data_IF_515983812529
#
_entry.id   IF_515983812529
#
_cell.length_a   1.000
_cell.length_b   1.000
_cell.length_c   1.000
_cell.angle_alpha   90.00
_cell.angle_beta   90.00
_cell.angle_gamma   90.00
#
_symmetry.space_group_name_H-M   'P 1'
#
loop_
_entity.id
_entity.type
_entity.pdbx_description
1 polymer ?
#
# COMPACT_ATOMS: atom_id res chain seq x y z
N UNK A 1 29.22 -61.96 40.86
CA UNK A 1 29.73 -61.41 41.57
C UNK A 1 31.58 -61.54 40.68
N UNK A 2 31.59 -60.81 39.83
CA UNK A 2 31.59 -59.04 39.45
C UNK A 2 32.45 -59.20 37.51
N UNK A 3 31.52 -58.88 37.13
CA UNK A 3 32.27 -58.34 35.67
C UNK A 3 31.46 -57.41 34.78
N UNK A 4 30.88 -56.39 36.06
CA UNK A 4 30.43 -54.97 35.16
C UNK A 4 31.63 -53.47 35.74
N UNK A 5 31.82 -52.86 34.69
CA UNK A 5 32.85 -51.64 35.01
C UNK A 5 34.44 -51.56 34.72
N UNK A 6 35.16 -51.91 33.79
CA UNK A 6 36.24 -51.16 33.73
C UNK A 6 36.70 -50.44 32.75
N UNK A 7 35.59 -49.46 32.38
CA UNK A 7 35.98 -48.57 31.00
C UNK A 7 37.38 -47.68 31.66
N UNK A 8 38.48 -47.65 31.06
CA UNK A 8 39.69 -46.82 31.20
C UNK A 8 39.77 -45.40 30.36
N UNK A 9 38.50 -44.82 29.95
CA UNK A 9 37.83 -44.17 28.84
C UNK A 9 38.00 -42.61 30.03
N UNK A 10 37.97 -42.65 31.45
CA UNK A 10 37.79 -41.95 31.94
C UNK A 10 38.98 -40.40 32.24
N UNK A 11 40.10 -40.56 31.74
CA UNK A 11 40.86 -39.45 31.55
C UNK A 11 41.00 -38.87 30.28
N UNK A 12 40.57 -39.76 29.25
CA UNK A 12 39.91 -38.74 27.82
C UNK A 12 38.64 -38.20 27.70
N UNK A 13 37.34 -38.51 28.68
CA UNK A 13 36.70 -38.32 28.93
C UNK A 13 37.00 -36.52 29.31
N UNK A 14 37.84 -36.75 30.64
CA UNK A 14 38.10 -35.59 31.22
C UNK A 14 38.91 -34.93 30.79
N UNK A 15 39.57 -34.87 29.75
CA UNK A 15 40.00 -34.23 28.80
C UNK A 15 38.76 -33.82 27.45
N UNK A 16 38.34 -34.38 27.02
CA UNK A 16 37.10 -33.96 25.99
C UNK A 16 36.43 -33.03 27.00
N UNK A 17 36.07 -33.26 28.40
CA UNK A 17 35.47 -32.14 28.82
C UNK A 17 35.91 -30.25 28.98
N UNK A 18 37.12 -30.67 28.91
CA UNK A 18 37.93 -29.84 29.59
C UNK A 18 37.77 -28.69 27.94
N UNK A 19 37.49 -29.39 26.60
CA UNK A 19 37.78 -28.80 25.47
C UNK A 19 36.46 -28.70 25.07
N UNK A 20 35.26 -28.92 25.25
CA UNK A 20 33.81 -28.92 25.16
C UNK A 20 33.35 -27.30 25.19
N UNK A 21 33.35 -26.62 26.36
CA UNK A 21 33.01 -25.74 26.56
C UNK A 21 33.95 -24.14 25.22
N UNK A 22 34.83 -24.78 25.17
CA UNK A 22 35.93 -24.04 24.05
C UNK A 22 34.91 -24.35 22.54
N UNK A 23 35.15 -25.63 22.17
CA UNK A 23 34.22 -26.03 20.85
C UNK A 23 33.28 -25.11 20.89
N UNK A 24 31.65 -25.40 21.70
CA UNK A 24 30.70 -24.56 21.73
C UNK A 24 30.64 -23.40 21.90
N UNK A 25 31.77 -22.61 22.24
CA UNK A 25 32.02 -20.79 22.51
C UNK A 25 32.38 -20.53 21.17
N UNK A 26 33.31 -21.07 20.67
CA UNK A 26 33.93 -20.72 19.32
C UNK A 26 33.12 -20.51 18.08
N UNK A 27 31.91 -21.44 17.71
CA UNK A 27 30.87 -20.84 16.71
C UNK A 27 29.90 -19.65 17.00
N UNK A 28 29.56 -19.59 18.68
CA UNK A 28 28.53 -18.53 18.91
C UNK A 28 29.43 -17.32 19.03
N UNK A 29 31.19 -17.08 19.30
CA UNK A 29 31.86 -16.03 19.14
C UNK A 29 31.58 -15.47 17.98
N UNK A 30 31.87 -16.30 16.93
CA UNK A 30 32.42 -15.94 15.26
C UNK A 30 31.11 -15.57 15.08
N UNK A 31 29.80 -16.63 15.29
CA UNK A 31 28.78 -15.68 15.01
C UNK A 31 28.15 -14.28 15.22
N UNK A 32 28.46 -13.83 16.74
CA UNK A 32 28.21 -12.92 17.29
C UNK A 32 29.37 -11.80 16.38
N UNK A 33 30.62 -11.87 16.27
CA UNK A 33 31.60 -11.26 15.76
C UNK A 33 30.97 -10.91 14.47
N UNK A 34 30.77 -12.35 13.61
CA UNK A 34 29.94 -11.32 12.08
C UNK A 34 28.88 -10.67 11.93
N UNK A 35 27.86 -10.67 13.17
CA UNK A 35 26.83 -9.74 13.50
C UNK A 35 27.28 -8.05 13.72
N UNK A 36 28.55 -8.18 14.16
CA UNK A 36 28.98 -6.72 14.44
C UNK A 36 29.79 -6.21 13.55
N UNK A 37 30.52 -6.73 12.65
CA UNK A 37 31.53 -6.30 11.47
C UNK A 37 30.74 -6.26 10.66
N UNK A 38 31.28 -4.54 9.65
CA UNK A 38 31.06 -4.33 8.32
C UNK A 38 29.05 -3.86 8.24
N UNK A 39 29.15 -3.31 7.42
CA UNK A 39 27.06 -2.91 7.16
C UNK A 39 26.63 -3.50 6.41
N UNK A 40 25.49 -3.89 6.59
CA UNK A 40 24.70 -4.96 5.95
C UNK A 40 22.79 -4.12 6.15
N UNK A 41 22.63 -3.85 5.23
CA UNK A 41 21.43 -3.23 5.05
C UNK A 41 20.15 -3.98 4.04
N UNK A 42 19.27 -4.10 4.34
CA UNK A 42 17.76 -4.75 3.92
C UNK A 42 16.93 -3.86 3.16
N UNK A 43 17.04 -3.69 2.03
CA UNK A 43 15.31 -2.54 2.15
C UNK A 43 14.78 -2.73 1.14
N UNK A 44 12.83 -2.71 1.89
CA UNK A 44 11.85 -3.62 1.45
C UNK A 44 11.03 -2.03 0.87
N UNK A 45 10.50 -1.79 -0.60
CA UNK A 45 10.17 -0.98 -1.26
C UNK A 45 8.76 -1.13 -1.78
N UNK A 46 8.17 0.42 -2.21
CA UNK A 46 6.91 0.01 -3.17
C UNK A 46 6.99 0.95 -4.09
N UNK A 47 6.63 0.56 -5.17
CA UNK A 47 6.63 1.88 -6.83
C UNK A 47 5.44 2.59 -6.44
N UNK A 48 5.32 3.53 -6.40
CA UNK A 48 4.55 4.56 -6.91
C UNK A 48 3.97 4.76 -8.23
N UNK A 49 3.19 4.91 -8.60
CA UNK A 49 2.36 5.74 -10.03
C UNK A 49 1.38 6.17 -9.80
N UNK A 50 1.30 7.32 -9.98
CA UNK A 50 0.50 8.25 -10.26
C UNK A 50 0.28 9.39 -11.26
N UNK A 51 -1.39 10.02 -11.84
CA UNK A 51 -1.77 10.22 -13.00
C UNK A 51 -0.76 12.16 -13.15
N UNK A 52 -0.30 12.57 -11.91
CA UNK A 52 -0.35 13.65 -11.43
C UNK A 52 1.42 13.88 -11.46
N UNK A 53 2.06 12.68 -10.69
CA UNK A 53 3.98 12.60 -10.54
C UNK A 53 4.26 11.70 -10.93
N UNK A 54 5.51 11.91 -11.52
CA UNK A 54 6.48 10.92 -11.89
C UNK A 54 6.43 9.47 -11.46
N UNK A 55 6.26 8.47 -11.96
CA UNK A 55 6.63 7.17 -11.46
C UNK A 55 7.84 7.01 -10.68
N UNK A 56 8.29 6.20 -9.47
CA UNK A 56 9.11 6.32 -8.68
C UNK A 56 8.89 5.50 -7.30
N UNK A 57 10.18 5.34 -6.80
CA UNK A 57 10.26 4.51 -5.19
C UNK A 57 9.29 5.26 -4.18
N UNK A 58 8.65 4.96 -3.28
CA UNK A 58 7.89 5.79 -2.49
C UNK A 58 7.90 5.01 -0.81
N UNK A 59 7.59 4.45 -0.70
CA UNK A 59 7.20 3.31 0.88
C UNK A 59 8.85 2.73 1.00
N UNK A 60 10.14 3.24 1.46
CA UNK A 60 10.93 2.41 1.54
C UNK A 60 11.60 2.25 3.14
N UNK A 61 11.23 0.85 2.96
CA UNK A 61 11.75 0.48 4.94
C UNK A 61 12.99 0.02 4.71
N UNK A 62 13.88 0.69 5.59
CA UNK A 62 15.30 -0.16 5.84
C UNK A 62 15.63 -0.70 7.11
N UNK A 63 15.96 -1.78 6.90
CA UNK A 63 16.70 -3.19 7.89
C UNK A 63 17.52 -3.14 7.90
N UNK A 64 18.29 -2.60 8.95
CA UNK A 64 19.32 -2.81 9.55
C UNK A 64 19.95 -4.34 10.32
N UNK A 65 20.35 -4.72 9.27
CA UNK A 65 21.00 -6.75 9.70
C UNK A 65 22.06 -6.79 10.61
N UNK A 66 22.70 -5.51 11.23
CA UNK A 66 23.96 -5.62 12.07
C UNK A 66 23.59 -4.98 13.31
N UNK A 67 24.14 -5.80 14.44
CA UNK A 67 24.14 -5.21 15.81
C UNK A 67 24.71 -4.28 16.32
N UNK A 68 25.27 -3.07 15.07
CA UNK A 68 25.04 -1.91 15.69
C UNK A 68 24.08 -0.53 14.98
N UNK A 69 23.96 0.53 15.40
CA UNK A 69 23.68 1.37 14.60
C UNK A 69 24.47 1.89 13.42
N UNK A 70 23.08 2.09 12.60
CA UNK A 70 23.09 2.23 10.82
C UNK A 70 23.09 4.00 10.98
N UNK A 71 24.03 4.74 10.90
CA UNK A 71 23.84 6.03 10.57
C UNK A 71 23.70 6.32 8.72
N UNK A 72 22.46 6.96 8.47
CA UNK A 72 21.64 6.95 6.87
C UNK A 72 22.58 8.36 6.32
N UNK A 73 22.49 9.31 5.85
CA UNK A 73 22.98 10.40 4.95
C UNK A 73 22.39 10.78 4.53
N UNK A 74 22.24 9.84 3.23
CA UNK A 74 21.38 9.94 1.52
C UNK A 74 21.02 8.33 1.36
N UNK A 75 20.21 8.29 0.90
CA UNK A 75 19.45 7.32 -0.23
C UNK A 75 19.21 7.63 -1.32
N UNK A 76 20.17 6.48 -2.20
CA UNK A 76 19.80 6.95 -4.22
C UNK A 76 20.04 5.47 -4.53
N UNK A 77 19.26 5.42 -5.88
CA UNK A 77 19.42 4.37 -6.96
C UNK A 77 20.56 4.77 -7.86
N UNK A 78 21.02 3.84 -8.30
CA UNK A 78 21.69 3.57 -9.55
C UNK A 78 20.46 3.00 -10.81
N UNK A 79 20.57 3.26 -11.83
CA UNK A 79 19.95 2.41 -12.79
C UNK A 79 20.33 2.54 -13.74
N UNK A 80 20.81 1.56 -14.71
CA UNK A 80 21.15 0.81 -15.53
C UNK A 80 23.11 1.36 -15.42
N UNK A 81 23.49 1.42 -14.28
CA UNK A 81 25.26 1.47 -14.39
C UNK A 81 25.90 3.04 -14.09
N UNK A 82 25.10 3.53 -14.76
CA UNK A 82 25.34 4.90 -14.87
C UNK A 82 24.08 6.68 -14.46
N UNK A 83 23.24 5.64 -13.82
CA UNK A 83 21.81 6.84 -13.64
C UNK A 83 21.85 7.31 -12.47
N UNK A 84 22.27 8.09 -11.62
CA UNK A 84 22.28 8.29 -10.06
C UNK A 84 20.95 9.05 -10.01
N UNK A 85 19.93 8.89 -9.20
CA UNK A 85 18.58 9.01 -8.56
C UNK A 85 18.87 8.71 -7.57
N UNK A 86 18.57 10.22 -6.71
CA UNK A 86 18.43 10.82 -5.04
C UNK A 86 16.98 10.39 -4.73
N UNK A 87 16.77 8.95 -3.51
CA UNK A 87 15.68 9.32 -3.39
C UNK A 87 14.86 9.95 -2.40
N UNK A 88 16.22 10.03 -1.49
CA UNK A 88 16.24 10.77 0.37
C UNK A 88 17.31 11.76 0.64
N UNK A 89 17.17 12.90 0.86
CA UNK A 89 18.90 12.93 2.01
C UNK A 89 17.99 13.77 3.11
N UNK A 90 18.91 13.33 4.44
CA UNK A 90 18.50 13.23 5.37
C UNK A 90 19.53 14.34 6.11
N UNK A 91 18.98 15.34 6.06
CA UNK A 91 19.29 16.58 7.52
C UNK A 91 18.48 16.91 9.10
N UNK A 92 18.89 16.07 9.76
CA UNK A 92 19.75 15.43 10.47
C UNK A 92 19.57 14.09 9.83
N UNK A 93 20.52 13.37 10.07
CA UNK A 93 20.93 11.49 9.49
C UNK A 93 20.10 10.82 10.19
N UNK A 94 19.67 10.15 9.43
CA UNK A 94 18.58 8.74 9.65
C UNK A 94 19.26 7.64 10.66
N UNK A 95 19.06 7.90 12.26
CA UNK A 95 19.71 6.56 12.83
C UNK A 95 18.60 5.43 12.68
N UNK A 96 18.94 4.41 11.95
CA UNK A 96 18.67 2.67 12.59
C UNK A 96 19.24 1.91 13.54
N UNK A 97 18.50 1.82 14.62
CA UNK A 97 19.43 0.78 15.82
C UNK A 97 19.96 -0.57 15.27
N UNK A 98 20.63 -0.81 16.24
CA UNK A 98 20.81 -2.77 16.04
C UNK A 98 19.58 -3.65 15.60
N UNK A 99 19.54 -3.98 14.47
CA UNK A 99 18.36 -5.28 13.95
C UNK A 99 17.07 -5.08 14.29
N UNK A 100 17.00 -3.10 13.89
CA UNK A 100 15.50 -2.87 13.88
C UNK A 100 15.47 -2.26 12.48
N UNK A 101 14.08 -1.56 12.19
CA UNK A 101 13.88 -1.31 10.62
C UNK A 101 12.87 -0.01 11.00
N UNK A 102 13.49 1.14 10.00
CA UNK A 102 13.18 2.49 9.91
C UNK A 102 12.00 2.58 8.27
N UNK A 103 11.52 3.53 8.47
CA UNK A 103 10.36 3.59 7.35
C UNK A 103 10.54 5.25 6.70
N UNK A 104 10.99 4.89 5.72
CA UNK A 104 10.83 6.38 4.72
C UNK A 104 10.07 6.48 3.86
N UNK A 105 9.16 7.70 3.49
CA UNK A 105 8.25 8.16 2.69
C UNK A 105 9.24 9.06 1.46
N UNK A 106 9.24 8.63 0.71
CA UNK A 106 9.98 9.51 -0.41
C UNK A 106 9.05 10.39 -1.13
N UNK A 107 9.75 11.92 -1.16
CA UNK A 107 8.60 12.76 -1.70
C UNK A 107 8.43 12.57 -3.23
N UNK A 108 6.99 13.36 -3.08
CA UNK A 108 7.02 13.03 -5.01
C UNK A 108 7.58 13.92 -5.79
N UNK A 109 7.92 13.47 -6.83
CA UNK A 109 8.83 14.37 -8.08
C UNK A 109 8.10 14.55 -8.86
N UNK A 110 7.65 15.94 -9.70
CA UNK A 110 6.80 16.36 -10.86
C UNK A 110 7.52 15.36 -12.40
N UNK A 111 8.84 15.33 -12.53
CA UNK A 111 9.44 14.93 -13.51
C UNK A 111 10.89 14.67 -12.79
N UNK A 112 11.86 13.77 -13.57
CA UNK A 112 13.56 13.41 -13.52
C UNK A 112 14.09 13.69 -15.05
N UNK A 113 15.23 14.19 -15.12
CA UNK A 113 15.98 14.62 -16.05
C UNK A 113 17.34 14.15 -15.83
N UNK A 114 18.34 13.80 -17.24
CA UNK A 114 19.36 13.56 -17.29
C UNK A 114 20.09 14.86 -17.88
N UNK A 115 20.68 16.17 -17.68
CA UNK A 115 20.55 16.78 -17.99
C UNK A 115 19.48 17.57 -18.57
N UNK A 116 19.74 18.22 -20.00
CA UNK A 116 18.10 18.53 -20.54
C UNK A 116 16.88 17.76 -20.75
N UNK A 117 17.90 16.33 -21.06
CA UNK A 117 16.78 15.33 -21.65
C UNK A 117 15.88 14.89 -20.49
N UNK A 118 14.30 14.49 -20.64
CA UNK A 118 13.60 13.48 -19.86
C UNK A 118 14.14 12.48 -19.80
N UNK A 119 13.57 12.52 -18.28
CA UNK A 119 14.37 10.58 -17.82
C UNK A 119 12.90 10.24 -17.25
N UNK A 120 12.21 8.71 -17.93
CA UNK A 120 11.31 8.06 -17.05
C UNK A 120 11.52 7.16 -16.29
N UNK A 121 11.60 7.43 -14.93
CA UNK A 121 12.03 5.91 -13.91
C UNK A 121 11.06 5.16 -13.97
N UNK A 122 11.81 4.23 -14.63
CA UNK A 122 11.38 2.77 -14.64
C UNK A 122 12.34 1.81 -13.76
N UNK A 123 11.89 0.82 -12.73
CA UNK A 123 12.66 0.06 -11.14
C UNK A 123 12.28 -1.31 -12.11
N UNK A 124 13.52 -1.80 -12.55
CA UNK A 124 13.59 -2.96 -12.87
C UNK A 124 14.69 -4.55 -12.60
N UNK A 125 15.54 -5.10 -13.00
CA UNK A 125 16.58 -6.11 -12.58
C UNK A 125 17.77 -5.41 -12.52
N UNK A 126 18.58 -4.12 -13.42
CA UNK A 126 19.69 -3.61 -13.44
C UNK A 126 19.78 -2.36 -12.28
N UNK A 127 18.91 -2.70 -11.38
CA UNK A 127 19.01 -1.75 -10.42
C UNK A 127 19.45 -1.39 -9.62
N UNK A 128 20.40 -0.85 -8.13
CA UNK A 128 20.87 -0.83 -7.19
C UNK A 128 20.74 -0.32 -6.61
N UNK A 129 20.67 -0.08 -5.37
CA UNK A 129 19.95 0.35 -4.53
C UNK A 129 21.08 0.63 -3.06
N UNK A 130 21.48 1.94 -2.84
CA UNK A 130 22.91 2.36 -1.99
C UNK A 130 21.95 3.54 -1.13
N UNK A 131 22.91 3.26 0.12
CA UNK A 131 22.98 4.09 1.33
C UNK A 131 24.29 4.68 1.62
N UNK A 132 24.29 6.07 1.37
CA UNK A 132 25.82 6.96 2.13
C UNK A 132 25.39 6.89 3.80
N UNK A 133 26.51 6.56 4.02
CA UNK A 133 27.04 6.26 5.89
C UNK A 133 27.96 7.30 5.90
N UNK A 134 28.78 7.27 7.36
CA UNK A 134 29.71 7.74 7.62
C UNK A 134 31.07 7.17 7.32
N UNK A 135 30.96 6.32 7.00
CA UNK A 135 32.16 4.87 6.31
C UNK A 135 32.30 5.10 4.98
N UNK A 136 31.18 5.61 4.10
CA UNK A 136 31.27 5.38 2.66
C UNK A 136 29.63 4.88 2.30
N UNK A 137 29.98 4.71 0.82
CA UNK A 137 28.95 3.81 0.95
C UNK A 137 28.17 2.52 0.76
N UNK A 138 27.35 1.95 1.17
CA UNK A 138 26.94 0.77 1.31
C UNK A 138 26.07 0.32 0.33
N UNK A 139 26.01 -1.11 -0.65
CA UNK A 139 25.15 -1.49 -0.92
C UNK A 139 24.23 -2.22 -0.99
N UNK A 140 22.94 -2.18 -1.03
CA UNK A 140 21.84 -2.69 0.01
C UNK A 140 21.34 -3.81 -0.71
N UNK A 141 20.81 -4.78 -0.05
CA UNK A 141 19.93 -6.24 -0.73
C UNK A 141 18.56 -5.78 -0.82
N UNK A 142 17.59 -5.89 -1.63
CA UNK A 142 16.47 -5.26 -2.03
C UNK A 142 15.51 -6.30 -2.28
N UNK A 143 14.38 -6.21 -1.50
CA UNK A 143 13.63 -7.25 -2.36
C UNK A 143 12.07 -6.42 -2.11
N UNK A 144 11.36 -6.50 -3.40
CA UNK A 144 10.28 -5.89 -3.68
C UNK A 144 9.30 -6.48 -2.81
N UNK A 145 8.10 -5.60 -2.24
CA UNK A 145 7.18 -6.19 -1.19
C UNK A 145 6.95 -6.86 -1.73
N UNK A 146 5.80 -8.36 -1.12
CA UNK A 146 5.16 -9.48 -1.85
C UNK A 146 4.02 -8.63 -1.98
N UNK A 147 4.03 -8.52 -3.10
CA UNK A 147 2.76 -7.87 -3.61
C UNK A 147 1.42 -8.59 -4.38
N UNK A 148 0.29 -8.01 -4.42
CA UNK A 148 -0.88 -8.90 -5.00
C UNK A 148 -0.45 -9.77 -6.14
N UNK A 149 0.28 -9.19 -7.13
CA UNK A 149 0.53 -9.41 -8.22
C UNK A 149 1.43 -11.11 -8.34
N UNK A 150 2.00 -11.16 -7.21
CA UNK A 150 3.13 -12.05 -7.04
C UNK A 150 2.66 -13.25 -6.58
N UNK A 151 1.30 -13.00 -5.65
CA UNK A 151 0.41 -14.35 -4.93
C UNK A 151 -0.70 -14.39 -6.69
N UNK A 152 -0.79 -13.76 -7.30
CA UNK A 152 -1.70 -14.15 -8.48
C UNK A 152 -0.89 -14.60 -9.21
N UNK A 153 0.46 -14.82 -9.27
CA UNK A 153 1.39 -15.16 -10.22
C UNK A 153 1.68 -16.92 -9.82
N UNK A 154 1.63 -16.76 -8.52
CA UNK A 154 2.56 -17.85 -8.11
C UNK A 154 1.41 -19.00 -7.84
N UNK A 155 -0.30 -18.58 -7.50
CA UNK A 155 -1.57 -19.03 -7.23
C UNK A 155 -2.57 -19.15 -8.57
N UNK A 156 -2.23 -18.81 -9.27
CA UNK A 156 -3.23 -18.19 -10.47
C UNK A 156 -4.18 -17.77 -10.36
N UNK A 157 -4.86 -17.51 -9.12
CA UNK A 157 -5.38 -16.18 -8.83
C UNK A 157 -6.10 -15.23 -9.77
N UNK A 158 -7.19 -14.92 -10.12
CA UNK A 158 -7.66 -13.71 -10.93
C UNK A 158 -7.88 -12.76 -9.74
N UNK A 159 -7.62 -11.26 -9.59
CA UNK A 159 -7.81 -10.18 -9.04
C UNK A 159 -9.08 -9.63 -9.18
N UNK A 160 -10.07 -9.80 -8.44
CA UNK A 160 -11.38 -8.47 -8.51
C UNK A 160 -10.57 -7.20 -7.87
N UNK A 161 -10.58 -6.43 -9.30
CA UNK A 161 -10.42 -4.75 -9.27
C UNK A 161 -11.54 -4.10 -8.66
N UNK A 162 -12.07 -3.69 -7.25
CA UNK A 162 -12.44 -2.77 -6.53
C UNK A 162 -12.57 -1.38 -7.35
N UNK A 163 -14.22 -1.02 -7.74
CA UNK A 163 -14.51 0.25 -8.20
C UNK A 163 -15.07 0.68 -7.21
N UNK A 164 -15.15 2.51 -7.23
CA UNK A 164 -15.99 2.91 -6.40
C UNK A 164 -16.52 4.32 -6.60
N UNK A 165 -17.49 3.80 -6.85
CA UNK A 165 -19.10 5.24 -7.35
C UNK A 165 -19.58 5.93 -6.00
N UNK A 166 -19.18 7.18 -6.15
CA UNK A 166 -20.19 8.07 -5.35
C UNK A 166 -20.40 9.23 -5.98
N UNK A 167 -21.67 9.76 -5.06
CA UNK A 167 -22.47 10.82 -5.62
C UNK A 167 -22.84 11.49 -3.76
N UNK A 168 -22.24 13.01 -4.31
CA UNK A 168 -22.64 13.59 -3.22
C UNK A 168 -21.37 13.17 -1.72
N UNK A 169 -21.05 12.63 -1.92
CA UNK A 169 -20.23 11.53 -0.72
C UNK A 169 -20.70 10.25 -0.32
N UNK A 170 -22.00 9.56 -1.18
CA UNK A 170 -22.29 8.58 -0.61
C UNK A 170 -21.96 7.85 -1.77
N UNK A 171 -21.69 6.08 -1.29
CA UNK A 171 -21.58 5.30 -2.29
C UNK A 171 -22.51 4.62 -2.83
N UNK A 172 -22.59 4.70 -4.29
CA UNK A 172 -23.42 3.35 -4.67
C UNK A 172 -23.21 2.47 -5.81
N UNK A 173 -24.23 1.41 -6.20
CA UNK A 173 -23.97 0.55 -7.10
C UNK A 173 -24.80 0.91 -8.26
N UNK A 174 -24.32 -0.38 -9.33
CA UNK A 174 -24.81 -0.03 -10.49
C UNK A 174 -26.59 -0.15 -10.58
N UNK A 175 -27.42 -0.52 -9.13
CA UNK A 175 -28.70 -0.50 -8.97
C UNK A 175 -29.53 1.05 -8.83
N UNK A 176 -28.27 1.83 -8.56
CA UNK A 176 -29.34 2.95 -8.26
C UNK A 176 -28.84 4.15 -9.49
N UNK A 177 -30.70 3.96 -10.36
CA UNK A 177 -30.46 4.78 -11.51
C UNK A 177 -30.47 6.33 -11.06
N UNK A 178 -30.93 6.94 -10.54
CA UNK A 178 -30.92 8.05 -9.81
C UNK A 178 -30.58 9.06 -8.85
N UNK A 179 -29.98 9.79 -8.48
CA UNK A 179 -29.75 10.99 -7.23
C UNK A 179 -30.54 12.07 -7.32
N UNK A 180 -31.52 12.00 -5.77
CA UNK A 180 -32.57 13.54 -5.77
C UNK A 180 -31.32 14.36 -5.06
N UNK A 181 -31.33 15.72 -5.23
CA UNK A 181 -30.80 16.36 -4.34
C UNK A 181 -32.34 17.84 -4.34
N UNK A 182 -32.74 17.63 -2.71
CA UNK A 182 -33.33 18.65 -2.63
C UNK A 182 -33.42 19.09 -0.87
N UNK A 183 -33.83 20.15 -0.93
CA UNK A 183 -33.72 20.78 0.43
C UNK A 183 -35.07 20.40 1.45
N UNK A 184 -34.91 19.76 2.62
CA UNK A 184 -35.54 19.55 3.41
C UNK A 184 -35.73 19.89 5.12
N UNK A 185 -36.50 20.77 5.29
CA UNK A 185 -36.41 20.96 6.95
C UNK A 185 -35.03 21.83 6.95
N UNK A 186 -34.54 23.05 6.44
CA UNK A 186 -33.32 23.85 5.79
C UNK A 186 -31.94 23.24 5.77
N UNK A 187 -32.07 22.12 5.25
CA UNK A 187 -30.97 21.16 5.20
C UNK A 187 -31.28 20.31 4.09
N UNK A 188 -30.13 20.57 3.06
CA UNK A 188 -29.98 19.61 2.09
C UNK A 188 -29.92 18.03 1.90
N UNK A 189 -30.54 17.39 1.53
CA UNK A 189 -30.34 16.26 1.36
C UNK A 189 -30.21 15.49 0.08
N UNK A 190 -29.80 14.18 -0.15
CA UNK A 190 -29.12 13.16 -1.36
C UNK A 190 -30.32 11.83 -1.07
N UNK A 191 -31.20 11.33 -1.55
CA UNK A 191 -31.38 10.82 -1.84
C UNK A 191 -30.95 9.82 -2.72
N UNK A 192 -31.40 8.15 -2.80
CA UNK A 192 -31.46 7.62 -4.03
C UNK A 192 -32.38 6.52 -4.75
N UNK A 193 -32.75 6.35 -5.91
CA UNK A 193 -33.58 5.81 -6.53
C UNK A 193 -33.02 4.83 -7.12
N UNK A 194 -33.39 3.40 -6.76
CA UNK A 194 -32.90 2.21 -7.15
C UNK A 194 -33.88 1.91 -8.48
N UNK A 195 -33.75 0.86 -9.12
CA UNK A 195 -33.90 0.29 -10.51
C UNK A 195 -35.16 -0.29 -10.24
N UNK A 196 -35.68 -0.46 -8.57
CA UNK A 196 -37.21 -1.20 -8.43
C UNK A 196 -37.89 0.34 -8.52
N UNK A 197 -37.46 1.17 -8.36
CA UNK A 197 -38.07 2.79 -7.87
C UNK A 197 -38.14 3.02 -6.41
N UNK A 198 -37.13 2.22 -5.56
CA UNK A 198 -37.57 2.33 -4.16
C UNK A 198 -36.41 3.69 -3.84
N UNK A 199 -36.92 4.78 -3.08
CA UNK A 199 -36.28 5.87 -2.60
C UNK A 199 -35.46 5.62 -1.33
N UNK A 200 -34.32 5.77 -0.99
CA UNK A 200 -33.69 5.20 0.40
C UNK A 200 -32.49 6.47 0.62
N UNK A 201 -31.60 6.46 1.23
CA UNK A 201 -30.88 6.98 1.89
C UNK A 201 -31.33 8.15 3.01
N UNK A 202 -31.46 8.91 2.48
CA UNK A 202 -31.74 10.65 3.10
C UNK A 202 -33.23 11.01 2.98
N UNK A 203 -34.26 9.91 2.15
CA UNK A 203 -35.34 10.32 1.86
C UNK A 203 -36.36 10.17 2.86
N UNK A 204 -36.80 11.73 3.76
CA UNK A 204 -37.88 12.11 4.66
C UNK A 204 -39.16 11.53 4.88
N UNK A 205 -39.33 11.19 3.32
CA UNK A 205 -41.28 11.03 3.55
C UNK A 205 -41.67 9.03 3.48
N UNK A 206 -42.44 8.84 3.90
CA UNK A 206 -43.34 7.40 4.50
C UNK A 206 -42.88 7.06 3.12
N UNK A 207 -43.72 7.29 1.72
CA UNK A 207 -44.28 6.89 0.70
C UNK A 207 -43.04 7.19 -0.23
N UNK A 208 -42.07 5.85 -0.55
CA UNK A 208 -40.92 6.19 -0.99
C UNK A 208 -40.68 4.78 -2.16
N UNK A 209 -41.83 4.80 -2.76
CA UNK A 209 -41.95 3.79 -3.73
C UNK A 209 -42.46 4.74 -5.44
N UNK A 210 -41.27 4.30 -6.21
CA UNK A 210 -41.75 4.70 -7.78
C UNK A 210 -42.47 3.90 -8.10
N UNK A 211 -43.33 3.85 -9.44
CA UNK A 211 -43.95 2.96 -10.02
C UNK A 211 -42.70 3.13 -11.73
N UNK A 212 -42.62 1.81 -11.96
CA UNK A 212 -41.69 1.26 -12.71
C UNK A 212 -42.20 2.20 -14.15
N UNK A 213 -43.03 2.57 -14.64
CA UNK A 213 -43.25 3.77 -15.57
C UNK A 213 -42.95 4.82 -15.03
N UNK A 214 -42.38 5.45 -14.12
CA UNK A 214 -42.39 6.98 -13.86
C UNK A 214 -40.42 6.98 -13.68
N UNK A 215 -39.68 5.68 -13.63
CA UNK A 215 -37.91 5.67 -13.67
C UNK A 215 -37.68 5.56 -15.08
N UNK A 216 -38.25 5.94 -15.93
CA UNK A 216 -37.85 5.43 -17.47
C UNK A 216 -36.79 6.70 -17.52
N UNK A 217 -36.85 7.82 -17.62
CA UNK A 217 -36.15 8.70 -17.28
C UNK A 217 -35.89 10.09 -16.33
N UNK A 218 -35.02 10.49 -15.84
CA UNK A 218 -34.95 11.69 -14.93
C UNK A 218 -36.25 13.04 -14.67
N UNK A 219 -37.11 13.01 -16.07
CA UNK A 219 -38.07 14.17 -15.96
C UNK A 219 -39.20 13.95 -15.92
N UNK A 220 -39.48 12.10 -16.03
CA UNK A 220 -40.61 11.75 -15.51
C UNK A 220 -40.40 11.29 -13.79
N UNK A 221 -39.47 11.06 -13.11
CA UNK A 221 -38.96 10.84 -11.79
C UNK A 221 -39.16 12.43 -11.23
N UNK A 222 -38.49 13.42 -11.60
CA UNK A 222 -38.88 15.16 -10.92
C UNK A 222 -40.07 14.90 -11.20
N UNK A 223 -41.28 14.74 -12.40
CA UNK A 223 -42.62 15.07 -12.24
C UNK A 223 -43.46 14.68 -11.50
N UNK A 224 -43.45 13.49 -11.15
CA UNK A 224 -43.96 12.38 -9.95
C UNK A 224 -43.71 13.08 -8.79
N UNK A 225 -42.25 12.90 -8.65
CA UNK A 225 -41.86 13.68 -6.92
C UNK A 225 -42.21 15.29 -7.08
N UNK A 226 -42.35 16.04 -8.12
CA UNK A 226 -42.75 17.37 -7.75
C UNK A 226 -44.63 17.35 -7.37
N UNK A 227 -44.78 16.53 -8.36
CA UNK A 227 -46.63 16.10 -8.29
C UNK A 227 -46.67 16.11 -6.60
N UNK A 228 -45.85 14.65 -6.04
CA UNK A 228 -46.33 13.92 -4.84
C UNK A 228 -45.64 15.03 -3.53
N UNK A 229 -44.58 15.93 -3.56
CA UNK A 229 -43.61 16.28 -2.37
C UNK A 229 -43.68 17.60 -3.07
N UNK A 230 -43.78 18.03 -4.11
CA UNK A 230 -43.16 19.69 -4.24
C UNK A 230 -43.48 20.49 -3.32
N UNK A 231 -44.54 20.82 -2.75
CA UNK A 231 -45.16 21.19 -1.49
C UNK A 231 -44.00 21.19 -0.06
N UNK A 232 -43.72 20.02 -0.13
CA UNK A 232 -42.80 19.59 1.22
C UNK A 232 -41.09 20.09 1.23
N UNK A 233 -41.06 20.00 -0.09
CA UNK A 233 -39.76 20.39 -0.82
C UNK A 233 -39.40 21.76 -0.30
N UNK A 234 -38.03 22.01 0.61
CA UNK A 234 -37.83 23.20 0.18
C UNK A 234 -37.16 23.90 -1.04
N UNK A 235 -37.82 24.44 -2.14
CA UNK A 235 -37.37 24.35 -3.38
C UNK A 235 -37.28 23.35 -3.99
N UNK A 236 -35.99 23.88 -5.38
CA UNK A 236 -36.00 22.54 -6.40
C UNK A 236 -35.77 21.41 -6.11
N UNK A 237 -36.29 20.24 -6.25
CA UNK A 237 -36.09 19.35 -6.84
C UNK A 237 -34.90 18.38 -7.70
N UNK A 238 -34.09 18.57 -7.58
CA UNK A 238 -33.15 18.15 -8.64
C UNK A 238 -32.69 16.92 -8.97
N UNK A 239 -33.56 16.16 -10.04
CA UNK A 239 -32.62 14.56 -10.43
C UNK A 239 -31.24 14.37 -11.50
N UNK A 240 -30.70 13.79 -10.85
CA UNK A 240 -29.79 13.49 -11.43
C UNK A 240 -29.36 11.77 -11.70
N UNK A 241 -29.38 11.61 -13.50
CA UNK A 241 -29.37 10.33 -13.89
C UNK A 241 -27.46 10.32 -13.41
N UNK A 242 -27.58 8.55 -13.15
CA UNK A 242 -26.78 7.67 -12.48
C UNK A 242 -26.55 6.48 -13.11
N UNK A 243 -27.27 5.72 -12.91
CA UNK A 243 -27.28 4.33 -13.72
C UNK A 243 -28.71 4.29 -14.79
N UNK A 244 -29.48 5.39 -15.45
CA UNK A 244 -31.06 4.94 -16.13
C UNK A 244 -31.09 4.24 -16.56
N UNK A 245 -31.80 3.06 -16.46
CA UNK A 245 -32.43 2.00 -17.25
C UNK A 245 -32.64 2.04 -18.65
N UNK A 246 -31.93 1.53 -19.46
CA UNK A 246 -31.46 1.69 -21.00
C UNK A 246 -33.06 1.55 -21.34
N UNK A 247 -33.67 1.89 -22.23
CA UNK A 247 -35.27 1.52 -22.86
C UNK A 247 -35.20 -0.04 -23.56
N UNK A 248 -35.96 -0.69 -23.34
CA UNK A 248 -35.70 -1.86 -23.80
C UNK A 248 -36.09 -1.48 -25.47
N UNK A 249 -35.33 -1.05 -26.39
CA UNK A 249 -36.41 -0.89 -27.73
C UNK A 249 -37.50 -1.98 -28.36
N UNK A 250 -38.40 -1.70 -28.16
CA UNK A 250 -39.24 -2.57 -28.85
C UNK A 250 -38.87 -3.22 -30.05
#
# INVERSE_FOLDING_TARGET
MDTLLGWNGWPLFAEFLKLVPGLLLFPLTLMLTWKKIGHKALITYSLSYDRYTASGLSDIVITNCKDKPLIVHALYTVIDRHILVALKEFSPPLVVKGLESASIVCDPVSSYHVGDDPFEFSFNSTEEIYITTTGGRVKCEYEQRPSILSIMESEQYVLAVKSTQQFNGHVYDYRVCYALVFSYQGKQHTAFVDIGGMIGLEWPFRINGLRPENITNAASVKAVLDELYGKYIDGPLHVEPLNPPVPKTP
#
